data_IF_186112261003
#
_entry.id   IF_186112261003
#
_cell.length_a   1.000
_cell.length_b   1.000
_cell.length_c   1.000
_cell.angle_alpha   90.00
_cell.angle_beta   90.00
_cell.angle_gamma   90.00
#
_symmetry.space_group_name_H-M   'P 1'
#
loop_
_entity.id
_entity.type
_entity.pdbx_description
1 polymer ?
#
# COMPACT_ATOMS: atom_id res chain seq x y z
N UNK A 1 -14.11 8.52 -1.30
CA UNK A 1 -12.95 9.28 -0.41
C UNK A 1 -11.77 9.16 -0.88
N UNK A 2 -10.65 9.70 -0.73
CA UNK A 2 -9.50 10.44 -1.46
C UNK A 2 -8.09 9.45 -1.37
N UNK A 3 -7.82 8.50 -1.26
CA UNK A 3 -6.37 7.60 -1.69
C UNK A 3 -5.01 8.80 -1.33
N UNK A 4 -5.40 10.31 -1.70
CA UNK A 4 -4.34 11.13 -1.47
C UNK A 4 -3.25 11.49 -0.26
N UNK A 5 -4.07 10.84 1.10
CA UNK A 5 -3.31 11.06 2.03
C UNK A 5 -2.09 9.57 2.44
N UNK A 6 -2.54 8.40 1.92
CA UNK A 6 -1.69 7.49 1.99
C UNK A 6 -0.54 7.73 0.75
N UNK A 7 -1.32 8.24 -0.50
CA UNK A 7 0.20 8.52 -1.33
C UNK A 7 1.34 9.06 -0.90
N UNK A 8 0.56 10.42 -0.42
CA UNK A 8 1.55 11.25 0.38
C UNK A 8 2.31 10.96 1.23
N UNK A 9 1.80 10.17 2.19
CA UNK A 9 2.93 9.50 3.53
C UNK A 9 3.88 8.29 2.52
N UNK A 10 3.92 7.37 1.64
CA UNK A 10 4.60 7.03 0.97
C UNK A 10 5.75 7.85 -0.01
N UNK A 11 4.70 8.68 -0.34
CA UNK A 11 5.96 9.59 -1.00
C UNK A 11 7.08 10.03 -0.11
N UNK A 12 6.39 10.86 1.28
CA UNK A 12 7.41 11.26 2.37
C UNK A 12 8.11 10.09 2.48
N UNK A 13 7.35 9.28 2.75
CA UNK A 13 8.98 7.93 3.18
C UNK A 13 9.78 7.58 2.40
N UNK A 14 9.69 8.30 0.67
CA UNK A 14 10.77 7.72 0.16
C UNK A 14 11.84 8.75 -0.09
N UNK A 15 11.48 10.23 0.30
CA UNK A 15 11.81 11.63 -0.15
C UNK A 15 12.66 11.89 0.92
N UNK A 16 11.78 11.99 2.23
CA UNK A 16 12.12 12.19 3.67
C UNK A 16 12.71 11.14 4.40
N UNK A 17 14.16 11.54 5.08
CA UNK A 17 14.85 10.03 5.59
C UNK A 17 14.21 10.46 6.94
N UNK A 18 13.96 11.49 7.68
CA UNK A 18 13.59 11.94 8.81
C UNK A 18 11.85 11.54 9.33
N UNK A 19 11.01 11.68 8.30
CA UNK A 19 9.93 11.07 8.25
C UNK A 19 9.83 9.75 8.36
N UNK A 20 10.79 9.27 7.40
CA UNK A 20 11.11 7.94 7.20
C UNK A 20 11.31 7.03 8.61
N UNK A 21 12.54 7.68 9.02
CA UNK A 21 12.80 6.80 10.41
C UNK A 21 11.69 6.53 11.16
N UNK A 22 11.14 8.07 11.14
CA UNK A 22 10.23 7.98 12.31
C UNK A 22 8.87 7.13 11.94
N UNK A 23 8.42 6.73 10.73
CA UNK A 23 7.56 5.71 10.20
C UNK A 23 8.10 4.49 10.87
N UNK A 24 9.44 3.84 10.57
CA UNK A 24 9.98 2.80 10.89
C UNK A 24 9.90 2.59 12.54
N UNK A 25 10.20 3.89 13.32
CA UNK A 25 10.24 3.69 14.73
C UNK A 25 8.91 3.92 15.69
N UNK A 26 8.36 4.80 15.11
CA UNK A 26 6.88 5.48 15.97
C UNK A 26 6.06 5.53 14.68
N UNK A 27 5.41 4.78 13.71
CA UNK A 27 4.46 4.93 13.11
C UNK A 27 2.84 5.64 13.12
N UNK A 28 2.33 5.00 14.45
CA UNK A 28 1.49 5.78 15.34
C UNK A 28 1.83 7.11 15.13
N UNK A 29 2.18 7.60 16.12
CA UNK A 29 2.94 9.27 15.97
C UNK A 29 3.32 9.72 14.75
N UNK A 30 3.94 9.49 13.84
CA UNK A 30 3.96 9.92 12.47
C UNK A 30 2.61 9.93 11.60
N UNK A 31 1.48 8.98 11.77
CA UNK A 31 0.45 8.72 11.52
C UNK A 31 -0.53 9.93 11.77
N UNK A 32 -0.39 10.38 12.99
CA UNK A 32 -1.46 11.42 13.46
C UNK A 32 -1.90 12.30 12.59
N UNK A 33 -0.68 13.22 12.23
CA UNK A 33 -0.56 14.13 10.92
C UNK A 33 -1.45 13.94 9.85
N UNK A 34 -1.91 13.01 9.91
CA UNK A 34 -2.81 12.68 8.35
C UNK A 34 -4.08 12.50 8.57
N UNK A 35 -5.05 12.97 7.97
CA UNK A 35 -6.47 12.72 8.24
C UNK A 35 -6.84 11.69 7.10
N UNK A 36 -6.42 10.12 8.07
CA UNK A 36 -7.13 9.03 7.84
C UNK A 36 -8.01 8.76 8.01
N UNK A 37 -8.86 8.21 7.39
CA UNK A 37 -10.26 7.35 7.57
C UNK A 37 -9.84 6.33 8.16
N UNK A 38 -10.84 5.16 8.83
CA UNK A 38 -10.45 4.14 10.00
C UNK A 38 -10.12 2.91 8.95
N UNK A 39 -10.72 2.87 7.71
CA UNK A 39 -9.97 1.58 6.52
C UNK A 39 -8.90 2.40 5.95
N UNK A 40 -8.46 3.32 5.58
CA UNK A 40 -7.43 3.75 5.23
C UNK A 40 -6.03 3.37 6.86
N UNK A 41 -6.47 3.86 7.55
CA UNK A 41 -5.59 3.46 8.55
C UNK A 41 -5.10 2.09 8.89
N UNK A 42 -6.17 1.54 8.47
CA UNK A 42 -6.11 -0.36 9.00
C UNK A 42 -5.68 -0.75 8.12
N UNK A 43 -5.95 -0.28 6.78
CA UNK A 43 -5.32 -1.31 5.33
C UNK A 43 -3.73 -1.17 5.50
N UNK A 44 -3.47 0.31 5.86
CA UNK A 44 -1.86 0.76 5.82
C UNK A 44 -1.31 -0.18 7.11
N UNK A 45 -1.69 0.18 8.11
CA UNK A 45 -1.11 -0.35 9.26
C UNK A 45 -1.15 -2.28 9.47
N UNK A 46 -1.71 -2.36 9.10
CA UNK A 46 -1.85 -4.03 9.08
C UNK A 46 -0.93 -4.53 7.61
N UNK A 47 -0.49 -3.93 6.78
CA UNK A 47 0.26 -3.94 5.69
C UNK A 47 -0.87 -4.75 4.76
N UNK A 48 -2.14 -4.30 4.56
CA UNK A 48 -2.84 -4.95 3.55
C UNK A 48 -2.62 -4.59 1.97
N UNK A 49 -1.38 -4.83 1.86
CA UNK A 49 -0.85 -4.00 0.61
C UNK A 49 -1.95 -4.38 -1.05
N UNK A 50 -2.95 -5.68 -0.97
CA UNK A 50 -3.98 -5.69 -2.16
C UNK A 50 -4.98 -4.80 -1.94
N UNK A 51 -5.69 -4.20 -0.54
CA UNK A 51 -6.86 -3.79 -0.57
C UNK A 51 -6.17 -1.98 -0.69
N UNK A 52 -5.13 -2.25 -0.24
CA UNK A 52 -4.40 -0.68 -0.20
C UNK A 52 -4.55 -0.21 -2.43
N UNK A 53 -4.06 -1.65 -2.53
CA UNK A 53 -4.26 -1.13 -4.46
C UNK A 53 -6.06 -1.12 -4.55
N UNK A 54 -6.53 -1.96 -4.08
CA UNK A 54 -8.44 -1.65 -4.57
C UNK A 54 -8.78 -0.47 -4.16
N UNK A 55 -8.36 0.14 -3.31
CA UNK A 55 -8.44 1.24 -2.78
C UNK A 55 -8.10 2.59 -3.45
N UNK A 56 -7.10 1.99 -4.59
CA UNK A 56 -6.72 3.28 -5.64
C UNK A 56 -5.30 3.99 -5.45
N UNK A 57 -4.58 2.95 -4.34
CA UNK A 57 -2.94 3.89 -3.55
C UNK A 57 -2.30 3.58 -5.43
N UNK A 58 -1.03 4.57 -5.31
CA UNK A 58 -0.46 4.63 -6.64
C UNK A 58 0.72 2.99 -6.52
N UNK A 59 0.63 2.55 -7.63
CA UNK A 59 1.10 1.22 -7.49
C UNK A 59 3.11 1.21 -7.52
N UNK A 60 3.08 1.89 -7.96
CA UNK A 60 4.76 2.58 -7.88
C UNK A 60 4.90 2.84 -6.11
N UNK A 61 4.38 3.82 -5.20
CA UNK A 61 4.20 3.82 -4.19
C UNK A 61 3.78 2.75 -3.54
N UNK A 62 3.07 2.13 -3.68
CA UNK A 62 2.55 0.60 -3.00
C UNK A 62 4.30 0.06 -2.67
N UNK A 63 5.12 0.11 -4.08
CA UNK A 63 6.56 -0.80 -3.54
C UNK A 63 7.22 -0.26 -2.46
N UNK A 64 6.96 0.71 -1.80
CA UNK A 64 7.77 1.73 -0.87
C UNK A 64 7.44 0.88 0.77
N UNK A 65 6.15 0.24 0.84
CA UNK A 65 6.07 -0.86 1.82
C UNK A 65 7.15 -2.25 1.93
N UNK A 66 7.45 -2.82 0.92
CA UNK A 66 8.53 -3.73 0.88
C UNK A 66 9.65 -3.26 1.20
N UNK A 67 10.37 -2.17 0.51
CA UNK A 67 11.30 -1.28 0.01
C UNK A 67 11.88 -1.08 1.59
N UNK A 68 10.65 -0.41 2.33
CA UNK A 68 11.86 0.03 3.43
C UNK A 68 10.82 -0.62 4.98
N UNK A 69 10.56 -1.69 4.75
CA UNK A 69 9.83 -2.86 5.53
C UNK A 69 8.94 -2.27 6.25
N UNK A 70 7.98 -1.58 6.16
CA UNK A 70 7.03 -1.12 6.88
C UNK A 70 5.53 -2.10 6.81
N UNK A 71 5.56 -1.96 8.24
CA UNK A 71 3.69 -2.64 8.50
C UNK A 71 3.98 -4.13 8.25
N UNK A 72 4.83 -4.93 8.54
CA UNK A 72 5.25 -6.39 8.25
C UNK A 72 5.56 -6.60 6.66
N UNK A 73 5.65 -5.89 5.99
CA UNK A 73 5.44 -5.79 4.45
C UNK A 73 7.22 -5.92 4.27
N UNK A 74 7.58 -6.71 3.73
CA UNK A 74 8.68 -7.01 3.39
C UNK A 74 9.00 -7.72 1.73
N UNK A 75 9.90 -8.30 1.09
CA UNK A 75 10.51 -8.42 0.10
C UNK A 75 9.74 -10.04 -0.33
N UNK A 76 9.81 -10.68 0.63
CA UNK A 76 9.51 -11.74 0.68
C UNK A 76 7.78 -12.56 0.70
N UNK A 77 7.22 -11.18 0.90
CA UNK A 77 5.34 -11.14 1.43
C UNK A 77 5.08 -10.16 0.47
N UNK A 78 5.38 -9.53 0.00
CA UNK A 78 5.01 -8.20 -1.15
C UNK A 78 3.76 -9.19 -1.86
N UNK A 79 4.56 -9.81 -2.34
CA UNK A 79 3.59 -10.42 -4.06
C UNK A 79 2.56 -10.86 -3.29
N UNK A 80 2.46 -12.18 -2.31
CA UNK A 80 1.36 -12.54 -1.43
C UNK A 80 0.35 -11.60 -0.77
N UNK A 81 0.68 -10.78 0.04
CA UNK A 81 0.00 -9.25 0.64
C UNK A 81 -1.26 -8.44 -0.71
N UNK A 82 -0.06 -8.55 -1.87
CA UNK A 82 -0.76 -7.95 -3.08
C UNK A 82 -2.21 -9.00 -3.44
N UNK A 83 -1.86 -10.29 -3.51
CA UNK A 83 -3.08 -11.40 -4.45
C UNK A 83 -3.71 -11.41 -3.13
N UNK A 84 -3.74 -11.60 -1.83
CA UNK A 84 -4.83 -11.40 -0.91
C UNK A 84 -5.62 -10.30 -0.64
N UNK A 85 -5.61 -9.43 -1.22
CA UNK A 85 -6.95 -8.33 -1.89
C UNK A 85 -6.90 -8.62 -3.10
N UNK A 86 -7.09 -9.41 -3.84
CA UNK A 86 -7.25 -9.73 -5.01
C UNK A 86 -8.23 -10.83 -5.00
N UNK A 87 -9.24 -10.59 -5.77
CA UNK A 87 -9.99 -12.01 -6.18
C UNK A 87 -9.35 -12.69 -7.20
N UNK A 88 -10.37 -14.28 -6.73
CA UNK A 88 -8.83 -14.87 -7.33
C UNK A 88 -9.84 -14.99 -9.07
N UNK A 89 -9.00 -14.71 -9.84
CA UNK A 89 -9.39 -14.35 -11.58
C UNK A 89 -8.97 -15.78 -12.17
N UNK A 90 -9.87 -16.51 -12.76
CA UNK A 90 -9.79 -17.76 -13.01
C UNK A 90 -8.73 -17.44 -14.82
N UNK A 91 -8.51 -16.23 -14.81
CA UNK A 91 -7.93 -15.78 -16.29
C UNK A 91 -6.17 -15.84 -16.29
N UNK A 92 -5.97 -15.89 -14.77
CA UNK A 92 -4.75 -16.52 -14.30
C UNK A 92 -4.31 -17.70 -14.99
N UNK A 93 -4.90 -18.58 -14.68
CA UNK A 93 -4.88 -19.99 -15.47
C UNK A 93 -4.05 -20.12 -16.82
N UNK A 94 -5.01 -18.91 -17.52
CA UNK A 94 -5.47 -18.80 -19.19
C UNK A 94 -4.14 -18.44 -19.55
N UNK A 95 -3.24 -17.96 -19.07
CA UNK A 95 -2.09 -16.95 -19.30
C UNK A 95 -2.20 -15.55 -19.71
N UNK A 96 -3.69 -15.67 -19.79
CA UNK A 96 -3.91 -14.00 -19.95
C UNK A 96 -4.22 -13.17 -18.99
N UNK A 97 -3.15 -12.65 -18.61
CA UNK A 97 -2.72 -11.47 -17.83
C UNK A 97 -4.10 -10.40 -18.14
N UNK A 98 -4.44 -9.74 -17.80
CA UNK A 98 -5.54 -8.21 -17.82
C UNK A 98 -4.06 -7.22 -17.73
N UNK A 99 -3.47 -6.74 -18.52
CA UNK A 99 -2.75 -5.17 -18.29
C UNK A 99 -3.56 -4.52 -17.74
N UNK A 100 -3.49 -4.18 -16.39
CA UNK A 100 -3.72 -3.32 -15.64
C UNK A 100 -5.29 -2.19 -16.19
N UNK A 101 -6.11 -2.92 -14.83
CA UNK A 101 -7.18 -2.14 -15.05
C UNK A 101 -7.30 -0.82 -14.82
N UNK A 102 -7.74 -0.45 -15.50
CA UNK A 102 -8.03 0.84 -15.65
C UNK A 102 -9.48 0.82 -14.88
N UNK A 103 -9.87 0.90 -13.66
CA UNK A 103 -11.14 1.30 -13.15
C UNK A 103 -12.18 2.23 -14.53
N UNK A 104 -12.91 1.53 -15.06
CA UNK A 104 -14.15 2.51 -15.35
C UNK A 104 -14.60 2.66 -14.59
N UNK A 105 -15.06 3.56 -14.26
CA UNK A 105 -16.19 4.48 -13.37
C UNK A 105 -17.07 4.35 -14.11
#
# INVERSE_FOLDING_TARGET
MSVYQINKILYLTDNDAAFRKRMKEEPEAALKDFRLTEGEYDALTSGAVGKLYQMGVHTFLLNHLSRYELFGVNRDNYLSRIREGMEYDPRFEQGKMPMQYFIKG
#
